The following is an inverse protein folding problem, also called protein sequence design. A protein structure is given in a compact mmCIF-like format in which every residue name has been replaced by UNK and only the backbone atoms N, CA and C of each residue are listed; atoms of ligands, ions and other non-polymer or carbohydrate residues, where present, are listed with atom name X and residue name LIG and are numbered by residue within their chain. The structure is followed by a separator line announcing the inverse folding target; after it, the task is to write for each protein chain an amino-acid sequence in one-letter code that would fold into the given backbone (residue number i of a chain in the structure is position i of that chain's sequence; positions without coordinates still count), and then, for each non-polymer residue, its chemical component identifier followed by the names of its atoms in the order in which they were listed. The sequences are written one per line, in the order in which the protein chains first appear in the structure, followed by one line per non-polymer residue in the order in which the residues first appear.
data_IF_632571869949
#
_entry.id   IF_632571869949
#
_cell.length_a   1.000
_cell.length_b   1.000
_cell.length_c   1.000
_cell.angle_alpha   90.00
_cell.angle_beta   90.00
_cell.angle_gamma   90.00
#
_symmetry.space_group_name_H-M   'P 1'
#
loop_
_entity.id
_entity.type
_entity.pdbx_description
1 polymer ?
#
# COMPACT_ATOMS: atom_id res chain seq x y z
N UNK A 1 -3.50 9.46 22.04
CA UNK A 1 -4.21 10.07 20.63
C UNK A 1 -4.50 8.39 20.04
N UNK A 2 -5.46 8.96 19.35
CA UNK A 2 -6.51 8.06 18.59
C UNK A 2 -5.82 7.91 17.23
N UNK A 3 -5.69 6.54 16.63
CA UNK A 3 -5.05 6.06 15.29
C UNK A 3 -5.94 6.72 14.27
N UNK A 4 -5.90 7.55 13.40
CA UNK A 4 -6.19 8.44 12.36
C UNK A 4 -6.48 7.21 11.06
N UNK A 5 -4.81 6.82 10.84
CA UNK A 5 -4.59 6.21 9.22
C UNK A 5 -3.96 5.29 9.79
N UNK A 6 -4.06 4.22 9.37
CA UNK A 6 -3.29 2.78 8.95
C UNK A 6 -2.77 2.68 7.87
N UNK A 7 -1.41 2.48 7.52
CA UNK A 7 -0.53 2.66 6.02
C UNK A 7 0.23 1.22 6.09
N UNK A 8 -0.68 0.27 5.27
CA UNK A 8 0.02 -0.84 5.22
C UNK A 8 0.55 -0.82 3.93
N UNK A 9 2.21 -1.45 4.05
CA UNK A 9 3.20 -1.25 2.93
C UNK A 9 3.58 -2.62 2.88
N UNK A 10 4.10 -2.91 1.13
CA UNK A 10 4.18 -4.53 0.81
C UNK A 10 4.39 -4.38 -0.28
N UNK A 11 4.98 -5.54 -1.66
CA UNK A 11 4.76 -5.72 -3.00
C UNK A 11 3.45 -6.50 -3.35
N UNK A 12 3.78 -6.09 -4.52
CA UNK A 12 2.20 -6.57 -5.24
C UNK A 12 2.02 -8.18 -4.81
N UNK A 13 1.03 -8.75 -4.59
CA UNK A 13 0.42 -10.23 -4.04
C UNK A 13 1.40 -10.66 -2.98
N UNK A 14 1.56 -9.81 -2.09
CA UNK A 14 2.02 -10.07 -0.08
C UNK A 14 0.31 -10.37 0.52
N UNK A 15 -0.40 -9.66 -0.15
CA UNK A 15 -1.79 -10.45 0.71
C UNK A 15 -2.45 -9.14 1.38
N UNK A 16 -2.15 -7.52 0.99
CA UNK A 16 -2.36 -6.85 2.03
C UNK A 16 -3.96 -6.20 1.65
N UNK A 17 -4.37 -6.55 0.33
CA UNK A 17 -5.54 -6.58 0.40
C UNK A 17 -6.20 -6.93 0.51
N UNK A 18 -6.06 -8.12 0.77
CA UNK A 18 -6.75 -9.31 1.70
C UNK A 18 -7.17 -9.00 3.32
N UNK A 19 -5.48 -8.39 3.72
CA UNK A 19 -5.75 -7.86 5.41
C UNK A 19 -6.59 -6.60 5.50
N UNK A 20 -6.87 -5.77 4.28
CA UNK A 20 -7.40 -4.67 4.53
C UNK A 20 -9.01 -4.72 4.59
N UNK A 21 -9.63 -6.15 3.92
CA UNK A 21 -10.60 -6.77 3.91
C UNK A 21 -11.05 -6.59 5.28
N UNK A 22 -10.27 -7.63 6.03
CA UNK A 22 -9.98 -8.32 7.39
C UNK A 22 -10.18 -7.05 8.36
N UNK A 23 -9.68 -6.06 7.92
CA UNK A 23 -9.43 -4.99 9.13
C UNK A 23 -11.14 -4.14 8.89
N UNK A 24 -11.42 -3.63 8.32
CA UNK A 24 -13.03 -3.42 7.81
C UNK A 24 -14.29 -4.25 8.64
N UNK A 25 -13.90 -5.41 8.83
CA UNK A 25 -14.43 -5.85 10.12
C UNK A 25 -13.97 -5.90 11.37
N UNK A 26 -12.86 -6.64 11.27
CA UNK A 26 -12.39 -6.14 12.72
C UNK A 26 -11.89 -4.74 13.59
N UNK A 27 -11.58 -3.76 13.04
CA UNK A 27 -11.98 -2.39 13.46
C UNK A 27 -13.63 -1.90 13.84
N UNK A 28 -13.28 -1.44 15.55
CA UNK A 28 -14.43 -0.92 16.17
C UNK A 28 -15.48 0.23 15.14
N UNK A 29 -14.37 0.63 14.54
CA UNK A 29 -15.06 1.54 13.84
C UNK A 29 -15.11 1.77 12.09
N UNK A 30 -16.29 2.33 11.33
CA UNK A 30 -15.88 2.74 9.72
C UNK A 30 -14.06 2.96 9.30
N UNK A 31 -13.69 2.35 8.57
CA UNK A 31 -12.52 2.74 8.00
C UNK A 31 -13.00 2.72 6.83
N UNK A 32 -12.33 3.80 6.29
CA UNK A 32 -12.26 4.10 4.55
C UNK A 32 -10.80 3.22 4.00
N UNK A 33 -10.78 2.47 2.87
CA UNK A 33 -9.73 2.12 2.33
C UNK A 33 -9.25 2.80 0.93
N UNK A 34 -8.03 3.07 1.04
CA UNK A 34 -7.84 3.70 -0.14
C UNK A 34 -6.43 3.26 -0.71
N UNK A 35 -5.81 3.25 -2.29
CA UNK A 35 -4.82 2.15 -1.95
C UNK A 35 -4.11 2.96 -3.86
N UNK A 36 -2.90 2.65 -3.46
CA UNK A 36 -2.10 3.64 -4.90
C UNK A 36 -3.23 2.45 -6.22
N UNK A 37 -3.69 1.42 -6.27
CA UNK A 37 -4.31 0.54 -7.34
C UNK A 37 -5.47 1.68 -7.80
N UNK A 38 -6.26 2.22 -6.68
CA UNK A 38 -7.41 2.83 -6.87
C UNK A 38 -7.34 4.51 -7.85
N UNK A 39 -6.19 4.64 -7.13
CA UNK A 39 -5.22 5.99 -8.20
C UNK A 39 -5.45 5.27 -9.72
N UNK A 40 -4.33 4.14 -9.65
CA UNK A 40 -4.20 3.80 -11.22
C UNK A 40 -5.45 3.46 -12.09
N UNK A 41 -6.32 2.65 -11.39
CA UNK A 41 -7.84 2.70 -11.90
C UNK A 41 -8.53 4.19 -12.60
N UNK A 42 -8.43 4.89 -12.38
CA UNK A 42 -8.44 5.89 -12.22
C UNK A 42 -8.08 6.40 -13.28
N UNK A 43 -7.07 6.75 -13.33
CA UNK A 43 -6.26 7.43 -14.55
C UNK A 43 -6.44 7.81 -15.74
N UNK A 44 -6.38 8.35 -16.80
CA UNK A 44 -7.21 8.26 -17.96
C UNK A 44 -6.03 7.47 -18.96
N UNK A 45 -6.38 6.74 -19.73
CA UNK A 45 -5.71 5.70 -20.26
C UNK A 45 -4.44 6.13 -21.14
N UNK A 46 -4.52 7.82 -21.62
CA UNK A 46 -3.12 8.30 -22.20
C UNK A 46 -1.88 8.21 -21.34
N UNK A 47 -2.56 8.18 -20.03
CA UNK A 47 -0.79 7.83 -18.91
C UNK A 47 -0.76 6.84 -18.69
N UNK A 48 -1.17 5.51 -19.15
CA UNK A 48 -0.94 4.24 -19.09
C UNK A 48 0.12 4.15 -20.40
N UNK A 49 1.34 3.21 -20.14
CA UNK A 49 2.42 3.41 -20.69
C UNK A 49 2.67 4.33 -21.72
N UNK A 50 2.61 5.76 -21.19
CA UNK A 50 3.21 6.80 -21.23
C UNK A 50 4.28 7.18 -20.26
N UNK A 51 5.49 7.70 -20.61
CA UNK A 51 7.04 7.91 -20.26
C UNK A 51 6.70 9.11 -18.96
N UNK A 52 5.30 10.14 -18.99
CA UNK A 52 5.34 10.75 -18.36
C UNK A 52 4.20 10.40 -17.13
N UNK A 53 3.73 9.30 -17.50
CA UNK A 53 2.17 8.52 -16.57
C UNK A 53 2.94 7.49 -15.79
N UNK A 54 2.30 6.04 -16.41
CA UNK A 54 2.83 4.93 -15.06
C UNK A 54 3.18 3.55 -16.88
N UNK A 55 4.38 3.49 -16.47
CA UNK A 55 5.27 2.03 -17.57
C UNK A 55 5.26 1.02 -16.49
N UNK A 56 4.82 -0.44 -17.28
CA UNK A 56 4.69 -1.60 -16.14
C UNK A 56 6.15 -2.32 -17.65
N UNK A 57 7.10 -2.43 -16.93
CA UNK A 57 8.09 -3.20 -17.59
C UNK A 57 8.02 -4.84 -18.07
N UNK A 58 8.30 -5.78 -19.09
CA UNK A 58 8.13 -6.70 -19.10
C UNK A 58 8.75 -7.37 -17.67
N UNK A 59 9.75 -7.10 -17.22
CA UNK A 59 10.47 -7.76 -16.32
C UNK A 59 9.80 -7.45 -14.71
N UNK A 60 8.33 -6.73 -14.46
CA UNK A 60 7.85 -6.25 -13.83
C UNK A 60 8.19 -5.03 -12.89
N UNK A 61 9.10 -4.59 -13.32
CA UNK A 61 9.51 -2.68 -12.96
C UNK A 61 8.47 -1.75 -13.02
N UNK A 62 8.12 -0.95 -12.22
CA UNK A 62 7.41 -0.02 -12.45
C UNK A 62 7.96 1.67 -12.72
N UNK A 63 7.76 1.84 -13.48
CA UNK A 63 8.38 3.25 -13.83
C UNK A 63 7.34 4.37 -14.01
N UNK A 64 7.77 5.62 -12.99
CA UNK A 64 6.51 6.30 -12.29
C UNK A 64 6.92 7.72 -13.04
N UNK A 65 6.24 8.55 -14.15
CA UNK A 65 6.15 9.70 -14.90
C UNK A 65 6.24 10.76 -14.10
N UNK A 66 6.32 12.13 -14.38
CA UNK A 66 6.13 13.26 -13.39
C UNK A 66 4.80 13.76 -13.68
N UNK A 67 3.79 13.27 -14.85
CA UNK A 67 2.09 13.51 -14.37
C UNK A 67 1.58 12.56 -13.91
N UNK A 68 2.07 11.35 -13.44
CA UNK A 68 1.78 10.38 -12.32
C UNK A 68 1.92 11.09 -11.31
N UNK A 69 2.92 11.53 -10.75
CA UNK A 69 3.57 11.86 -9.41
C UNK A 69 2.87 13.37 -9.16
N UNK A 70 2.45 13.97 -9.92
CA UNK A 70 1.25 15.42 -9.95
C UNK A 70 0.01 14.83 -9.17
N UNK A 71 -0.48 13.68 -9.78
CA UNK A 71 -1.59 13.39 -9.88
C UNK A 71 -2.02 12.55 -8.35
N UNK A 72 -0.90 11.85 -8.09
CA UNK A 72 -0.55 11.16 -6.64
C UNK A 72 -0.21 12.27 -5.38
N UNK A 73 0.39 13.51 -5.88
CA UNK A 73 0.07 14.44 -5.42
C UNK A 73 -1.12 14.67 -4.38
N UNK A 74 -2.10 15.03 -5.54
CA UNK A 74 -3.23 15.75 -5.45
C UNK A 74 -4.03 14.17 -4.70
N UNK A 75 -4.14 13.48 -5.08
CA UNK A 75 -4.60 11.77 -3.75
C UNK A 75 -4.25 12.13 -2.91
N UNK A 76 -2.86 12.07 -2.38
CA UNK A 76 -2.36 11.99 -1.35
C UNK A 76 -3.14 13.36 -0.42
N UNK A 77 -3.11 14.73 -0.88
CA UNK A 77 -3.42 15.81 -0.15
C UNK A 77 -5.05 15.21 0.14
N UNK A 78 -5.64 15.06 -0.83
CA UNK A 78 -7.12 14.52 -0.60
C UNK A 78 -7.76 13.79 0.48
N UNK A 79 -6.54 12.37 0.51
CA UNK A 79 -6.60 11.50 1.70
C UNK A 79 -6.67 12.40 2.93
N UNK A 80 -5.62 12.94 3.00
CA UNK A 80 -4.53 13.61 4.48
C UNK A 80 -6.14 14.50 4.65
N UNK A 81 -6.62 15.38 3.95
CA UNK A 81 -7.54 16.02 4.02
C UNK A 81 -8.98 15.67 4.99
N UNK A 82 -9.46 14.31 4.54
CA UNK A 82 -10.63 13.65 4.83
C UNK A 82 -9.99 13.21 6.32
N UNK A 83 -8.88 12.26 6.75
CA UNK A 83 -8.01 12.22 7.76
C UNK A 83 -8.28 13.00 8.84
N UNK A 84 -8.01 14.62 8.20
CA UNK A 84 -7.69 15.52 9.20
C UNK A 84 -9.26 16.16 9.49
N UNK A 85 -10.43 15.52 8.65
CA UNK A 85 -11.97 15.49 9.00
C UNK A 85 -12.42 14.78 9.58
N UNK A 86 -12.30 13.95 10.24
CA UNK A 86 -12.20 12.83 10.99
C UNK A 86 -12.40 11.73 10.54
N UNK A 87 -12.41 11.65 9.31
CA UNK A 87 -11.97 10.54 8.74
C UNK A 87 -10.98 9.11 8.82
N UNK A 88 -11.52 7.81 9.36
CA UNK A 88 -10.40 6.77 9.26
C UNK A 88 -10.23 6.62 8.24
N UNK A 89 -8.71 5.87 7.67
CA UNK A 89 -8.32 5.53 6.35
C UNK A 89 -7.39 4.30 6.54
N UNK A 90 -7.17 3.37 5.74
CA UNK A 90 -6.56 2.75 5.63
C UNK A 90 -5.70 2.64 4.16
N UNK A 91 -4.31 3.01 4.72
CA UNK A 91 -3.89 3.53 2.81
C UNK A 91 -3.14 1.83 2.59
N UNK A 92 -3.43 1.29 1.30
CA UNK A 92 -2.72 -0.11 1.16
C UNK A 92 -1.65 0.52 -0.19
N UNK A 93 -0.49 0.36 0.21
CA UNK A 93 0.51 0.85 -0.49
C UNK A 93 1.72 0.25 -0.67
N UNK A 94 2.56 0.52 -2.25
CA UNK A 94 3.59 -0.11 -2.19
C UNK A 94 5.03 0.87 -2.73
N UNK A 95 5.78 0.97 -1.45
CA UNK A 95 6.55 1.95 -1.39
C UNK A 95 8.28 1.77 -2.27
N UNK A 96 8.16 1.24 -3.59
CA UNK A 96 8.83 1.59 -4.95
C UNK A 96 10.01 1.74 -4.66
N UNK A 97 9.68 3.19 -3.87
CA UNK A 97 11.33 4.19 -3.50
C UNK A 97 11.43 3.49 -2.16
N UNK A 98 11.23 2.57 -1.04
CA UNK A 98 11.40 1.82 0.15
C UNK A 98 11.12 3.18 0.85
N UNK A 99 12.11 4.00 2.06
CA UNK A 99 12.22 4.95 3.23
C UNK A 99 12.19 5.78 1.99
N UNK A 100 12.34 6.24 1.14
CA UNK A 100 11.77 7.55 0.57
C UNK A 100 10.35 7.81 0.21
N UNK A 101 9.68 6.95 -0.24
CA UNK A 101 8.56 6.83 -0.35
C UNK A 101 7.90 6.68 0.66
N UNK A 102 7.85 6.34 2.10
CA UNK A 102 7.64 6.56 3.12
C UNK A 102 8.00 7.90 3.93
N UNK A 103 8.74 8.47 3.78
CA UNK A 103 9.35 9.77 4.19
C UNK A 103 8.21 11.07 3.26
N UNK A 104 8.57 10.79 2.17
CA UNK A 104 6.94 11.33 1.36
C UNK A 104 5.63 11.29 2.01
N UNK A 105 5.44 9.76 1.89
CA UNK A 105 3.98 10.00 2.50
C UNK A 105 3.78 10.74 4.26
N UNK A 106 4.69 10.28 4.98
CA UNK A 106 4.95 11.17 5.85
C UNK A 106 4.95 12.31 6.30
N UNK A 107 5.12 13.10 5.25
CA UNK A 107 5.18 14.45 5.38
C UNK A 107 3.68 14.89 4.56
N UNK A 108 2.56 14.00 3.82
CA UNK A 108 1.40 14.33 3.91
C UNK A 108 0.64 13.93 4.68
N UNK A 109 0.75 13.10 5.81
CA UNK A 109 -0.09 12.93 6.71
C UNK A 109 0.56 13.35 8.05
N UNK A 110 1.50 14.39 8.05
CA UNK A 110 1.68 15.32 8.67
C UNK A 110 0.73 15.69 9.77
N UNK A 111 0.94 15.89 11.85
CA UNK A 111 -0.11 15.89 12.56
C UNK A 111 -1.15 14.57 12.54
N UNK A 112 -1.44 14.28 11.65
CA UNK A 112 -1.96 12.95 11.76
C UNK A 112 -1.52 11.52 12.50
N UNK A 113 -2.21 10.97 13.85
CA UNK A 113 -2.11 9.39 14.32
C UNK A 113 -1.31 8.80 13.29
N UNK A 114 -0.54 8.15 12.54
CA UNK A 114 -0.37 7.17 11.56
C UNK A 114 0.25 5.80 12.21
N UNK A 115 -0.65 4.63 12.33
CA UNK A 115 0.21 3.36 12.47
C UNK A 115 0.86 3.07 11.33
N UNK A 116 2.04 2.31 11.27
CA UNK A 116 3.11 1.90 9.86
C UNK A 116 2.95 0.24 9.95
N UNK A 117 2.50 -0.32 8.86
CA UNK A 117 2.23 -1.57 9.05
C UNK A 117 3.27 -2.55 7.66
N UNK A 118 4.46 -2.99 7.77
CA UNK A 118 5.12 -3.87 7.03
C UNK A 118 4.02 -5.15 6.79
N UNK A 119 3.61 -5.34 5.66
CA UNK A 119 3.24 -6.75 5.24
C UNK A 119 4.42 -7.61 4.23
N UNK A 120 4.92 -8.19 5.24
CA UNK A 120 5.83 -9.17 4.75
C UNK A 120 5.35 -10.41 3.79
N UNK A 121 6.10 -10.46 2.59
CA UNK A 121 5.73 -12.35 1.87
C UNK A 121 6.92 -12.12 0.94
N UNK A 122 7.98 -13.54 1.34
CA UNK A 122 8.57 -14.20 0.59
C UNK A 122 8.41 -14.13 -0.48
N UNK A 123 9.56 -13.46 -1.57
CA UNK A 123 9.45 -12.98 -3.60
C UNK A 123 9.11 -14.62 -4.10
N UNK A 124 9.24 -16.09 -3.46
CA UNK A 124 8.64 -17.22 -4.01
C UNK A 124 7.11 -17.62 -4.05
N UNK A 125 6.86 -16.81 -2.70
CA UNK A 125 5.53 -17.30 -2.09
C UNK A 125 4.29 -16.30 -3.23
N UNK A 126 5.11 -14.64 -2.98
CA UNK A 126 4.53 -13.84 -3.68
C UNK A 126 3.95 -13.69 -5.27
N UNK A 127 5.29 -14.47 -5.71
CA UNK A 127 5.35 -14.76 -7.13
C UNK A 127 4.20 -16.05 -7.25
N UNK A 128 4.28 -16.70 -6.75
CA UNK A 128 3.80 -18.20 -6.80
C UNK A 128 1.72 -17.60 -6.67
N UNK A 129 1.55 -16.78 -5.99
CA UNK A 129 0.23 -16.34 -5.81
C UNK A 129 -0.04 -15.46 -7.28
N UNK A 130 0.62 -14.45 -7.87
CA UNK A 130 0.70 -13.80 -9.08
C UNK A 130 0.48 -14.60 -9.91
N UNK A 131 1.06 -15.84 -10.36
CA UNK A 131 0.62 -16.67 -11.57
C UNK A 131 -0.82 -17.03 -10.87
N UNK A 132 -1.12 -17.57 -9.90
CA UNK A 132 -2.46 -18.32 -9.51
C UNK A 132 -3.69 -17.10 -9.93
N UNK A 133 -3.15 -15.95 -9.85
CA UNK A 133 -4.57 -14.50 -10.16
C UNK A 133 -4.48 -14.12 -11.75
N UNK A 134 -3.38 -14.20 -12.11
CA UNK A 134 -3.19 -14.04 -13.97
C UNK A 134 -3.75 -12.71 -13.96
N UNK A 135 -4.08 -11.39 -13.02
CA UNK A 135 -4.39 -10.07 -13.74
C UNK A 135 -3.69 -9.27 -13.28
N UNK A 136 -2.17 -9.42 -13.48
CA UNK A 136 -0.47 -8.75 -13.09
C UNK A 136 0.10 -9.38 -13.63
N UNK A 137 1.21 -8.17 -13.64
CA UNK A 137 2.41 -8.55 -15.01
C UNK A 137 3.40 -9.66 -14.36
N UNK A 138 3.72 -10.62 -15.01
CA UNK A 138 4.63 -11.34 -14.29
C UNK A 138 6.10 -10.93 -13.87
N UNK A 139 6.61 -11.42 -11.99
CA UNK A 139 7.61 -10.77 -11.98
C UNK A 139 7.72 -9.56 -11.14
N UNK A 140 6.64 -9.27 -11.15
CA UNK A 140 6.25 -7.59 -10.42
C UNK A 140 6.55 -8.00 -8.76
N UNK A 141 5.87 -9.38 -8.10
CA UNK A 141 5.58 -9.57 -6.84
C UNK A 141 7.25 -10.06 -6.15
N UNK A 142 7.69 -10.65 -7.84
CA UNK A 142 9.16 -10.73 -6.75
C UNK A 142 10.03 -9.99 -6.84
N UNK A 143 10.15 -8.91 -7.85
CA UNK A 143 11.20 -7.34 -7.87
C UNK A 143 10.68 -6.67 -6.89
N UNK A 144 9.43 -6.86 -6.42
CA UNK A 144 9.13 -5.81 -4.86
C UNK A 144 9.05 -6.41 -3.76
N UNK A 145 8.99 -7.23 -3.74
CA UNK A 145 9.14 -8.50 -2.23
C UNK A 145 9.93 -7.69 -1.16
N UNK A 146 11.46 -7.04 -1.66
CA UNK A 146 12.12 -6.96 -0.82
C UNK A 146 12.31 -5.38 -0.62
N UNK A 147 12.18 -4.71 -2.40
CA UNK A 147 12.55 -3.29 -2.40
C UNK A 147 11.38 -2.45 -1.69
N UNK A 148 10.46 -2.73 -1.32
CA UNK A 148 9.84 -1.76 -0.85
C UNK A 148 9.58 -1.46 0.81
N UNK A 149 10.53 -2.34 0.86
CA UNK A 149 11.17 -2.53 2.66
C UNK A 149 12.41 -2.22 3.27
N UNK A 150 12.72 -1.39 2.11
CA UNK A 150 13.99 -1.00 2.27
C UNK A 150 14.13 0.44 2.94
N UNK A 151 14.88 0.10 3.84
CA UNK A 151 14.79 1.99 5.45
C UNK A 151 13.26 2.60 5.29
N UNK A 152 12.74 1.30 5.35
CA UNK A 152 11.37 1.53 5.75
C UNK A 152 11.73 1.25 7.19
N UNK A 153 10.63 2.41 7.97
CA UNK A 153 10.43 1.87 9.58
C UNK A 153 8.82 1.35 9.81
N UNK A 154 8.55 0.43 10.49
CA UNK A 154 7.39 0.15 11.00
C UNK A 154 6.93 0.22 12.28
N UNK A 155 5.95 0.42 12.62
CA UNK A 155 5.35 0.33 14.32
C UNK A 155 5.03 -1.43 14.44
N UNK A 156 4.62 -1.79 13.50
CA UNK A 156 4.52 -2.98 13.31
C UNK A 156 4.40 -4.35 12.09
N UNK A 157 5.00 -5.32 12.02
CA UNK A 157 5.20 -6.32 10.84
C UNK A 157 4.54 -7.83 10.85
N UNK A 158 4.12 -7.93 10.08
CA UNK A 158 2.88 -9.32 9.60
C UNK A 158 3.35 -10.15 8.68
N UNK A 159 3.42 -11.39 8.63
CA UNK A 159 3.92 -12.28 7.54
C UNK A 159 2.82 -13.03 7.45
N UNK A 160 2.19 -12.80 6.03
CA UNK A 160 1.43 -13.59 5.01
C UNK A 160 1.99 -14.83 4.92
N UNK A 161 3.19 -15.41 4.81
CA UNK A 161 3.79 -16.37 4.57
C UNK A 161 3.03 -18.01 5.19
N UNK A 162 2.82 -17.56 5.95
CA UNK A 162 2.70 -18.64 7.23
C UNK A 162 1.49 -18.38 8.16
N UNK A 163 0.54 -17.07 8.22
CA UNK A 163 -0.29 -16.68 8.45
C UNK A 163 -1.44 -15.60 8.06
N UNK A 164 -2.44 -16.39 7.91
CA UNK A 164 -3.74 -15.83 7.80
C UNK A 164 -4.27 -14.69 8.29
N UNK A 165 -4.77 -14.36 6.26
CA UNK A 165 -5.19 -12.75 6.53
C UNK A 165 -5.60 -12.12 7.74
N UNK A 166 -6.84 -13.06 8.18
CA UNK A 166 -7.97 -12.47 9.19
C UNK A 166 -6.98 -12.42 11.19
N UNK A 167 -5.89 -12.90 10.82
CA UNK A 167 -5.26 -13.19 12.19
C UNK A 167 -4.14 -12.00 12.15
N UNK A 168 -3.76 -11.87 10.87
CA UNK A 168 -2.54 -10.66 10.46
C UNK A 168 -3.61 -9.12 10.79
N UNK A 169 -4.66 -9.03 10.90
CA UNK A 169 -5.67 -8.37 10.74
C UNK A 169 -6.11 -7.73 12.17
N UNK A 170 -6.21 -9.01 13.06
CA UNK A 170 -6.26 -9.22 14.53
C UNK A 170 -5.23 -8.57 15.19
N UNK A 171 -4.18 -8.94 14.95
CA UNK A 171 -2.62 -8.34 15.27
C UNK A 171 -2.45 -6.83 15.50
N UNK A 172 -2.96 -6.44 13.81
CA UNK A 172 -2.73 -4.86 13.47
C UNK A 172 -4.03 -3.98 14.76
N UNK A 173 -5.03 -4.63 13.94
CA UNK A 173 -6.11 -4.13 14.90
C UNK A 173 -6.27 -4.18 16.51
N UNK A 174 -5.07 -4.47 16.99
CA UNK A 174 -4.69 -4.82 18.45
C UNK A 174 -4.10 -3.75 19.19
N UNK A 175 -3.27 -2.75 18.05
CA UNK A 175 -2.46 -1.74 18.25
C UNK A 175 -3.02 -0.40 17.50
N UNK A 176 -4.19 -0.48 17.43
CA UNK A 176 -5.38 0.48 16.81
C UNK A 176 -5.92 1.29 18.35
N UNK A 177 -5.58 2.44 19.01
CA UNK A 177 -5.83 2.89 20.04
C UNK A 177 -6.98 3.99 19.58
#
# INVERSE_FOLDING_TARGET
MTTQVLVLNGGSSSGKSAIVRCLKYALPQPWISFGVDDLVERLPTSLLGAPSGLVFGSDGQVVVGADFMKLQHSWMVGIAAMAGSGARIILDEVFLGGGGSQERTRRYLEGLEVLWVGVRCPADIAAGREIARGDRVIGMAASQAEIVHEGVVYDVEVDTSCTESVQCARAIASLVV
#
